data_IF_164767105456
#
_entry.id   IF_164767105456
#
_cell.length_a   1.000
_cell.length_b   1.000
_cell.length_c   1.000
_cell.angle_alpha   90.00
_cell.angle_beta   90.00
_cell.angle_gamma   90.00
#
_symmetry.space_group_name_H-M   'P 1'
#
loop_
_entity.id
_entity.type
_entity.pdbx_description
1 polymer ?
#
# COMPACT_ATOMS: atom_id res chain seq x y z
N UNK A 1 -3.22 -44.08 16.98
CA UNK A 1 -4.43 -43.69 17.79
C UNK A 1 -4.18 -42.49 17.47
N UNK A 2 -5.28 -41.51 16.64
CA UNK A 2 -5.51 -40.24 16.35
C UNK A 2 -6.21 -39.38 17.76
N UNK A 3 -5.12 -38.82 18.44
CA UNK A 3 -5.60 -38.03 19.56
C UNK A 3 -6.47 -36.84 18.89
N UNK A 4 -7.88 -36.81 19.23
CA UNK A 4 -8.66 -36.27 18.61
C UNK A 4 -8.36 -34.82 20.13
N UNK A 5 -8.22 -33.76 19.60
CA UNK A 5 -8.13 -32.57 20.09
C UNK A 5 -9.30 -31.87 20.91
N UNK A 6 -9.37 -32.20 22.32
CA UNK A 6 -10.19 -31.02 22.91
C UNK A 6 -11.31 -30.21 21.89
N UNK A 7 -12.87 -30.66 22.04
CA UNK A 7 -13.56 -29.91 20.86
C UNK A 7 -13.23 -28.43 21.17
N UNK A 8 -13.00 -27.71 22.28
CA UNK A 8 -12.87 -25.93 21.97
C UNK A 8 -11.13 -26.25 21.48
N UNK A 9 -10.28 -26.53 21.51
CA UNK A 9 -9.12 -26.27 20.47
C UNK A 9 -9.52 -26.06 18.91
N UNK A 10 -10.26 -27.39 18.73
CA UNK A 10 -10.94 -27.80 17.36
C UNK A 10 -11.54 -26.21 17.18
N UNK A 11 -12.35 -26.14 17.89
CA UNK A 11 -13.35 -24.87 17.62
C UNK A 11 -12.35 -23.59 17.26
N UNK A 12 -11.44 -23.49 18.49
CA UNK A 12 -10.22 -22.01 18.34
C UNK A 12 -10.00 -22.61 16.64
N UNK A 13 -9.45 -23.90 16.64
CA UNK A 13 -8.30 -23.56 15.09
C UNK A 13 -9.54 -23.23 13.95
N UNK A 14 -10.43 -23.64 14.14
CA UNK A 14 -11.65 -23.53 13.05
C UNK A 14 -12.05 -21.82 12.89
N UNK A 15 -12.30 -21.58 14.03
CA UNK A 15 -12.20 -19.71 13.91
C UNK A 15 -10.98 -19.04 14.33
N UNK A 16 -9.61 -19.30 13.79
CA UNK A 16 -8.76 -18.81 13.27
C UNK A 16 -8.26 -18.81 11.75
N UNK A 17 -8.92 -20.53 11.85
CA UNK A 17 -9.03 -20.52 9.74
C UNK A 17 -9.95 -19.71 9.17
N UNK A 18 -10.85 -19.49 9.68
CA UNK A 18 -12.00 -18.58 8.33
C UNK A 18 -11.63 -17.02 9.07
N UNK A 19 -11.01 -17.01 10.03
CA UNK A 19 -10.60 -15.32 10.25
C UNK A 19 -9.64 -15.30 9.23
N UNK A 20 -8.77 -16.04 9.14
CA UNK A 20 -7.13 -16.13 7.97
C UNK A 20 -7.89 -15.83 6.87
N UNK A 21 -8.68 -16.85 6.52
CA UNK A 21 -9.49 -16.56 4.96
C UNK A 21 -9.97 -15.69 4.88
N UNK A 22 -10.85 -15.03 5.75
CA UNK A 22 -11.78 -14.08 5.63
C UNK A 22 -10.90 -12.88 5.05
N UNK A 23 -9.84 -12.48 6.14
CA UNK A 23 -8.53 -11.15 5.84
C UNK A 23 -7.92 -11.68 4.43
N UNK A 24 -7.90 -12.66 4.27
CA UNK A 24 -7.07 -13.06 2.85
C UNK A 24 -7.38 -12.44 1.90
N UNK A 25 -8.78 -12.93 1.50
CA UNK A 25 -9.93 -12.64 0.67
C UNK A 25 -10.21 -11.75 0.57
N UNK A 26 -10.06 -10.57 1.35
CA UNK A 26 -10.99 -9.72 1.76
C UNK A 26 -9.43 -8.31 1.50
N UNK A 27 -8.20 -9.03 1.41
CA UNK A 27 -6.77 -8.09 1.19
C UNK A 27 -7.12 -7.29 0.20
N UNK A 28 -7.47 -7.92 -1.40
CA UNK A 28 -7.63 -6.91 -2.48
C UNK A 28 -8.22 -5.70 -2.67
N UNK A 29 -9.53 -5.92 -1.55
CA UNK A 29 -10.89 -4.84 -1.70
C UNK A 29 -10.08 -3.64 -0.15
N UNK A 30 -9.13 -4.59 0.69
CA UNK A 30 -8.58 -3.41 1.63
C UNK A 30 -7.50 -2.47 0.95
N UNK A 31 -8.60 -1.59 0.36
CA UNK A 31 -7.76 -0.76 -0.20
C UNK A 31 -6.68 0.38 0.42
N UNK A 32 -5.48 1.11 -0.55
CA UNK A 32 -4.85 2.11 0.51
C UNK A 32 -5.24 3.18 1.26
N UNK A 33 -5.08 3.16 2.71
CA UNK A 33 -5.47 3.85 3.84
C UNK A 33 -4.76 5.32 3.97
N UNK A 34 -5.49 6.13 4.44
CA UNK A 34 -4.50 7.43 3.86
C UNK A 34 -3.18 7.53 4.46
N UNK A 35 -2.90 6.65 5.46
CA UNK A 35 -1.48 6.82 6.59
C UNK A 35 -0.43 5.85 5.78
N UNK A 36 -0.84 4.51 4.83
CA UNK A 36 -0.76 4.21 3.91
C UNK A 36 0.81 4.58 2.89
N UNK A 37 0.27 5.89 2.13
CA UNK A 37 0.95 6.51 1.47
C UNK A 37 2.25 6.87 1.97
N UNK A 38 2.31 7.73 2.96
CA UNK A 38 3.10 8.11 3.71
C UNK A 38 4.16 7.25 4.46
N UNK A 39 3.78 5.69 4.42
CA UNK A 39 4.60 4.77 5.30
C UNK A 39 5.26 3.72 3.91
N UNK A 40 4.95 3.41 2.88
CA UNK A 40 5.12 3.01 1.91
C UNK A 40 6.50 3.42 1.03
N UNK A 41 6.92 4.46 1.11
CA UNK A 41 8.29 5.11 0.62
C UNK A 41 9.71 4.38 1.70
N UNK A 42 9.20 4.01 3.01
CA UNK A 42 9.88 3.91 3.78
C UNK A 42 10.53 2.15 3.49
N UNK A 43 9.54 1.48 3.14
CA UNK A 43 9.70 0.21 2.56
C UNK A 43 10.85 0.35 1.40
N UNK A 44 10.40 1.57 0.74
CA UNK A 44 11.35 1.35 -0.81
C UNK A 44 12.69 1.70 -0.42
N UNK A 45 12.93 2.56 0.88
CA UNK A 45 14.15 2.99 0.80
C UNK A 45 15.11 1.55 1.42
N UNK A 46 14.47 0.68 2.19
CA UNK A 46 15.39 -0.39 2.78
C UNK A 46 15.48 -1.37 1.60
N UNK A 47 14.63 -1.48 0.78
CA UNK A 47 14.29 -2.38 -0.38
C UNK A 47 15.84 -1.84 -1.52
N UNK A 48 15.74 -0.45 -1.35
CA UNK A 48 16.96 -0.11 -2.25
C UNK A 48 18.22 0.14 -2.08
N UNK A 49 18.19 -0.15 -0.78
CA UNK A 49 19.48 -0.19 0.21
C UNK A 49 19.55 -1.92 0.16
N UNK A 50 18.94 -2.86 0.33
CA UNK A 50 19.09 -4.01 0.03
C UNK A 50 19.78 -4.69 -1.12
N UNK A 51 19.16 -3.75 -2.33
CA UNK A 51 19.24 -4.32 -3.91
C UNK A 51 20.74 -3.84 -4.53
N UNK A 52 21.06 -2.30 -3.81
CA UNK A 52 21.79 -1.83 -4.28
C UNK A 52 23.38 -1.53 -3.11
N UNK A 53 23.10 -1.51 -1.98
CA UNK A 53 24.02 -1.40 -1.40
C UNK A 53 23.99 0.33 -1.07
N UNK A 54 23.42 1.31 -1.45
CA UNK A 54 23.70 2.39 -1.21
C UNK A 54 22.89 3.22 -0.21
N UNK A 55 23.30 4.14 0.30
CA UNK A 55 22.51 4.88 1.45
C UNK A 55 21.77 6.32 1.12
N UNK A 56 21.89 6.75 -0.18
CA UNK A 56 21.55 7.41 -0.88
C UNK A 56 20.65 7.17 -1.92
N UNK A 57 20.22 8.29 -3.33
CA UNK A 57 19.23 7.75 -4.04
C UNK A 57 19.97 8.60 -5.13
N UNK A 58 20.97 8.68 -5.01
CA UNK A 58 21.64 9.29 -6.37
C UNK A 58 21.60 8.52 -7.51
N UNK A 59 21.30 7.44 -7.55
CA UNK A 59 21.45 6.38 -8.71
C UNK A 59 19.69 6.29 -9.26
N UNK A 60 18.68 6.97 -8.22
CA UNK A 60 17.20 7.26 -8.57
C UNK A 60 17.18 8.41 -9.39
N UNK A 61 16.24 8.59 -10.48
CA UNK A 61 15.62 9.74 -11.06
C UNK A 61 15.09 10.91 -10.29
N UNK A 62 15.78 12.17 -10.43
CA UNK A 62 15.19 12.94 -9.34
C UNK A 62 13.88 13.04 -9.58
N UNK A 63 13.36 13.59 -8.43
CA UNK A 63 11.99 13.79 -7.66
C UNK A 63 11.74 14.40 -8.75
N UNK A 64 9.88 13.96 -9.18
CA UNK A 64 9.26 14.94 -10.17
C UNK A 64 7.86 15.34 -8.95
N UNK A 65 8.16 16.55 -8.74
CA UNK A 65 6.95 16.77 -7.37
C UNK A 65 5.75 16.71 -8.79
N UNK A 66 5.23 16.30 -9.01
CA UNK A 66 3.95 16.32 -9.74
C UNK A 66 2.37 17.29 -8.79
N UNK A 67 2.53 18.27 -8.27
CA UNK A 67 1.40 19.24 -8.18
C UNK A 67 0.56 19.33 -9.23
N UNK A 68 -0.47 18.74 -8.77
CA UNK A 68 -1.30 18.86 -9.58
C UNK A 68 -1.37 20.05 -9.72
N UNK A 69 -1.81 20.86 -10.98
CA UNK A 69 -2.12 22.31 -11.01
C UNK A 69 -3.82 22.07 -10.68
N UNK A 70 -4.28 23.31 -9.38
CA UNK A 70 -5.37 23.45 -9.17
C UNK A 70 -6.49 23.46 -10.41
N UNK A 71 -6.15 23.36 -12.03
CA UNK A 71 -6.84 24.06 -12.93
C UNK A 71 -6.97 22.78 -13.97
N UNK A 72 -6.04 21.69 -13.37
CA UNK A 72 -6.38 20.91 -14.08
C UNK A 72 -7.59 19.79 -13.32
N UNK A 73 -7.68 20.37 -11.72
CA UNK A 73 -8.59 19.05 -11.35
C UNK A 73 -9.77 20.07 -11.26
N UNK A 74 -10.04 21.14 -11.41
CA UNK A 74 -11.16 21.91 -11.87
C UNK A 74 -12.64 20.70 -13.16
N UNK A 75 -13.17 21.03 -12.57
CA UNK A 75 -14.83 20.34 -13.62
C UNK A 75 -14.49 21.00 -15.04
N UNK A 76 -14.29 22.55 -14.37
CA UNK A 76 -14.39 23.36 -16.04
C UNK A 76 -12.62 22.98 -16.83
N UNK A 77 -13.08 22.26 -17.52
CA UNK A 77 -11.59 22.01 -18.60
C UNK A 77 -11.34 23.39 -19.64
N UNK A 78 -12.33 23.95 -19.42
CA UNK A 78 -11.66 25.64 -19.96
C UNK A 78 -10.82 26.16 -19.70
N UNK A 79 -10.26 26.02 -18.13
CA UNK A 79 -9.33 26.94 -17.76
C UNK A 79 -8.07 25.99 -17.44
N UNK A 80 -7.86 24.63 -18.07
CA UNK A 80 -6.41 23.94 -18.40
C UNK A 80 -5.90 24.43 -19.93
N UNK A 81 -6.45 25.42 -20.27
CA UNK A 81 -6.06 25.86 -22.23
C UNK A 81 -5.38 26.93 -21.74
N UNK A 82 -5.41 27.80 -20.82
CA UNK A 82 -5.21 29.11 -20.34
C UNK A 82 -4.06 29.24 -19.77
N UNK A 83 -2.99 29.73 -20.79
CA UNK A 83 -1.33 29.76 -20.56
C UNK A 83 -1.07 30.37 -19.22
N UNK A 84 -0.31 30.25 -18.59
CA UNK A 84 -0.01 30.95 -17.25
C UNK A 84 0.80 31.97 -17.34
N UNK A 85 0.73 33.41 -16.88
CA UNK A 85 1.62 34.01 -17.06
C UNK A 85 3.06 34.47 -17.30
#
# INVERSE_FOLDING_TARGET
>A
MFKVFSNNKIIAGILALIFFLVGLFTLPHYGINWDTINHLPRGQVYLHYFLTGKRDFSDLTPYKSYWQNPRDLSPDKSLSTLKSP
#
